data_IF_681835773457
#
_entry.id   IF_681835773457
#
_cell.length_a   1.000
_cell.length_b   1.000
_cell.length_c   1.000
_cell.angle_alpha   90.00
_cell.angle_beta   90.00
_cell.angle_gamma   90.00
#
_symmetry.space_group_name_H-M   'P 1'
#
loop_
_entity.id
_entity.type
_entity.pdbx_description
1 polymer ?
#
# COMPACT_ATOMS: atom_id res chain seq x y z
N UNK A 1 14.41 30.59 13.24
CA UNK A 1 14.80 29.21 13.98
C UNK A 1 13.72 28.74 13.43
N UNK A 2 13.12 27.50 12.93
CA UNK A 2 11.92 26.80 12.73
C UNK A 2 12.14 25.44 13.58
N UNK A 3 11.72 25.41 14.42
CA UNK A 3 11.62 23.87 15.41
C UNK A 3 10.69 22.94 15.07
N UNK A 4 10.66 22.35 14.40
CA UNK A 4 9.89 21.21 13.63
C UNK A 4 9.77 19.72 14.98
N UNK A 5 9.03 20.10 15.80
CA UNK A 5 8.58 18.90 16.75
C UNK A 5 6.78 19.04 16.72
N UNK A 6 7.02 17.50 16.80
CA UNK A 6 5.74 16.43 16.54
C UNK A 6 5.88 15.21 17.13
N UNK A 7 4.31 14.20 16.88
CA UNK A 7 4.23 12.60 17.34
C UNK A 7 4.42 11.96 15.56
N UNK A 8 5.31 11.41 15.52
CA UNK A 8 5.45 10.30 14.18
C UNK A 8 4.99 8.99 14.79
N UNK A 9 4.66 8.28 13.54
CA UNK A 9 4.20 6.94 14.10
C UNK A 9 5.88 6.11 13.53
N UNK A 10 5.95 5.17 14.21
CA UNK A 10 7.15 4.27 14.49
C UNK A 10 7.01 3.07 14.35
N UNK A 11 7.13 2.03 13.15
CA UNK A 11 6.62 1.32 13.53
C UNK A 11 8.58 0.05 13.36
N UNK A 12 7.93 -0.62 14.50
CA UNK A 12 8.78 -2.18 14.70
C UNK A 12 8.32 -3.63 14.71
N UNK A 13 9.15 -4.23 14.27
CA UNK A 13 8.74 -5.74 14.02
C UNK A 13 8.72 -6.05 15.25
N UNK A 14 7.41 -6.65 15.52
CA UNK A 14 7.24 -7.58 16.42
C UNK A 14 7.57 -9.07 16.32
N UNK A 15 7.18 -9.84 15.25
CA UNK A 15 6.98 -10.87 15.16
C UNK A 15 6.09 -12.03 14.35
N UNK A 16 5.29 -12.87 14.31
CA UNK A 16 4.71 -13.13 13.18
C UNK A 16 3.29 -14.01 13.78
N UNK A 17 2.53 -14.30 13.15
CA UNK A 17 0.92 -15.12 13.39
C UNK A 17 0.38 -15.40 12.26
N UNK A 18 -0.56 -16.43 12.26
CA UNK A 18 -1.62 -16.90 11.33
C UNK A 18 -2.74 -16.18 11.64
N UNK A 19 -3.14 -16.05 10.08
CA UNK A 19 -4.61 -15.03 10.02
C UNK A 19 -5.40 -15.43 8.56
N UNK A 20 -5.97 -14.96 8.35
CA UNK A 20 -6.71 -14.96 7.05
C UNK A 20 -6.43 -13.80 6.25
N UNK A 21 -6.46 -13.88 4.63
CA UNK A 21 -5.77 -12.97 4.07
C UNK A 21 -7.18 -12.79 3.68
N UNK A 22 -7.59 -11.67 3.09
CA UNK A 22 -8.78 -11.13 1.90
C UNK A 22 -8.57 -11.15 0.41
N UNK A 23 -7.26 -10.87 0.20
CA UNK A 23 -6.77 -10.76 -0.86
C UNK A 23 -6.14 -12.24 -1.72
N UNK A 24 -5.34 -12.94 -0.94
CA UNK A 24 -5.66 -13.96 -0.95
C UNK A 24 -6.04 -15.45 -0.60
N UNK A 25 -7.16 -15.00 0.11
CA UNK A 25 -8.55 -15.77 0.43
C UNK A 25 -8.13 -17.04 1.05
N UNK A 26 -7.01 -17.34 1.82
CA UNK A 26 -6.66 -17.91 2.50
C UNK A 26 -6.25 -17.78 3.69
N UNK A 27 -5.92 -18.44 4.63
CA UNK A 27 -5.30 -18.52 6.02
C UNK A 27 -3.59 -18.67 5.62
N UNK A 28 -2.41 -17.78 5.89
CA UNK A 28 -1.81 -17.16 5.55
C UNK A 28 -0.62 -16.66 6.78
N UNK A 29 0.87 -16.55 6.48
CA UNK A 29 1.42 -16.15 7.56
C UNK A 29 1.25 -14.70 7.61
N UNK A 30 1.43 -13.65 8.45
CA UNK A 30 1.62 -12.32 8.99
C UNK A 30 2.48 -11.66 9.59
N UNK A 31 3.71 -10.88 8.86
CA UNK A 31 5.10 -10.38 9.99
C UNK A 31 3.91 -9.16 10.92
N UNK A 32 3.80 -9.31 11.82
CA UNK A 32 3.59 -7.98 12.81
C UNK A 32 4.09 -6.98 13.43
N UNK A 33 3.76 -5.93 13.34
CA UNK A 33 4.21 -4.42 13.20
C UNK A 33 4.01 -4.20 14.30
N UNK A 34 4.80 -3.50 15.32
CA UNK A 34 4.22 -2.59 16.49
C UNK A 34 4.14 -1.14 16.10
N UNK A 35 3.20 -0.54 16.15
CA UNK A 35 2.95 0.74 16.19
C UNK A 35 3.36 1.63 17.31
N UNK A 36 4.24 2.52 17.42
CA UNK A 36 4.05 3.48 18.68
C UNK A 36 4.20 4.95 17.49
N UNK A 37 3.78 5.80 18.88
CA UNK A 37 3.90 7.36 18.41
C UNK A 37 4.71 7.77 19.54
N UNK A 38 5.84 8.11 18.49
CA UNK A 38 7.12 8.86 18.89
C UNK A 38 7.03 10.42 19.29
N UNK A 39 7.72 10.87 20.10
CA UNK A 39 7.98 12.21 19.89
C UNK A 39 9.37 12.49 18.54
N UNK A 40 9.14 13.57 17.52
CA UNK A 40 10.70 13.47 16.94
C UNK A 40 10.85 15.03 17.02
N UNK A 41 12.47 15.43 16.68
CA UNK A 41 12.71 16.73 16.59
C UNK A 41 13.48 16.94 15.42
N UNK A 42 13.19 17.68 14.54
CA UNK A 42 14.02 17.11 13.29
C UNK A 42 13.82 15.97 12.12
N UNK A 43 12.51 15.38 12.65
CA UNK A 43 12.39 13.99 11.64
C UNK A 43 12.93 12.79 12.33
N UNK A 44 13.97 13.17 13.48
CA UNK A 44 14.64 12.17 14.57
C UNK A 44 13.82 11.72 15.80
N UNK A 45 13.28 10.42 15.71
CA UNK A 45 12.79 10.32 16.66
C UNK A 45 13.62 9.31 17.93
N UNK A 46 13.28 9.84 19.49
CA UNK A 46 14.55 9.29 20.15
C UNK A 46 13.96 8.28 20.72
N UNK A 47 12.94 7.48 20.81
CA UNK A 47 12.23 6.16 21.40
C UNK A 47 11.45 5.59 20.03
N UNK A 48 10.78 4.01 20.57
CA UNK A 48 9.97 3.53 20.05
C UNK A 48 8.21 4.16 20.17
N UNK A 49 8.64 5.37 21.19
CA UNK A 49 7.10 5.53 21.02
C UNK A 49 5.68 5.04 22.36
N UNK A 50 5.02 5.78 22.54
CA UNK A 50 3.91 5.47 23.13
C UNK A 50 2.99 3.71 22.03
N UNK A 51 2.49 3.15 22.57
CA UNK A 51 1.93 2.52 21.58
C UNK A 51 0.79 2.69 21.08
N UNK A 52 0.58 2.81 20.11
CA UNK A 52 -1.14 3.68 19.25
C UNK A 52 -1.61 1.93 18.75
N UNK A 53 -1.10 1.08 18.75
CA UNK A 53 -1.60 -0.30 17.93
C UNK A 53 -0.45 -1.25 17.27
N UNK A 54 -0.88 -2.18 16.83
CA UNK A 54 -0.32 -3.62 15.87
C UNK A 54 -1.06 -3.64 14.86
N UNK A 55 -0.77 -3.62 13.50
CA UNK A 55 -0.69 -4.02 12.33
C UNK A 55 0.09 -5.25 11.76
N UNK A 56 -0.52 -5.74 10.63
CA UNK A 56 0.12 -7.64 10.24
C UNK A 56 -0.07 -6.81 8.77
N UNK A 57 1.08 -7.39 8.24
CA UNK A 57 1.07 -7.51 6.72
C UNK A 57 1.46 -8.88 6.42
N UNK A 58 0.45 -9.41 5.26
CA UNK A 58 0.73 -10.84 4.82
C UNK A 58 1.74 -10.86 4.18
N UNK A 59 2.63 -12.42 4.21
CA UNK A 59 3.56 -12.53 3.96
C UNK A 59 3.89 -13.05 2.31
N UNK A 60 2.60 -12.98 1.78
CA UNK A 60 2.52 -13.79 0.48
C UNK A 60 2.31 -12.78 -0.33
N UNK A 61 1.23 -11.40 -0.29
CA UNK A 61 1.02 -10.59 -0.90
C UNK A 61 0.79 -9.04 -0.08
N UNK A 62 1.76 -9.08 0.83
CA UNK A 62 1.99 -7.69 1.34
C UNK A 62 0.75 -6.98 2.24
N UNK A 63 -0.51 -7.55 1.72
CA UNK A 63 -1.83 -7.05 2.07
C UNK A 63 -1.65 -6.21 3.88
N UNK A 64 -1.84 -4.95 4.13
CA UNK A 64 -1.68 -4.80 5.25
C UNK A 64 -3.11 -5.09 6.16
N UNK A 65 -3.04 -5.07 7.12
CA UNK A 65 -4.25 -5.21 8.07
C UNK A 65 -3.62 -4.16 9.46
N UNK A 66 -4.80 -3.99 10.56
CA UNK A 66 -5.01 -3.64 11.15
C UNK A 66 -5.05 -5.10 12.26
N UNK A 67 -4.34 -5.33 13.25
CA UNK A 67 -4.44 -6.01 14.31
C UNK A 67 -4.96 -6.03 15.74
N UNK A 68 -6.03 -6.82 15.79
CA UNK A 68 -6.99 -7.03 16.83
C UNK A 68 -5.82 -8.22 17.70
N UNK A 69 -4.98 -7.48 18.86
CA UNK A 69 -4.49 -8.29 20.25
C UNK A 69 -5.21 -9.42 20.83
N UNK A 70 -6.37 -9.50 21.13
CA UNK A 70 -7.37 -10.45 21.96
C UNK A 70 -7.60 -11.49 20.83
N UNK A 71 -6.97 -11.54 19.63
CA UNK A 71 -7.56 -12.71 18.69
C UNK A 71 -6.30 -13.82 18.83
N UNK A 72 -5.17 -13.44 19.25
CA UNK A 72 -3.96 -14.19 19.09
C UNK A 72 -3.59 -14.57 20.74
N UNK A 73 -3.19 -15.83 20.94
CA UNK A 73 -2.56 -16.16 22.56
C UNK A 73 -0.84 -15.64 22.30
N UNK A 74 -0.34 -15.67 21.18
CA UNK A 74 0.92 -15.65 21.64
C UNK A 74 1.59 -14.35 20.43
N UNK A 75 2.71 -13.94 19.86
CA UNK A 75 3.61 -13.53 18.65
C UNK A 75 4.94 -14.63 18.36
N UNK A 76 4.66 -15.53 17.54
CA UNK A 76 6.30 -15.83 16.76
C UNK A 76 7.47 -15.39 16.78
N UNK A 77 8.37 -15.73 17.08
CA UNK A 77 9.39 -14.78 17.21
C UNK A 77 10.25 -14.74 15.53
N UNK A 78 10.03 -15.73 15.20
CA UNK A 78 10.45 -16.09 13.51
C UNK A 78 9.42 -16.88 12.80
N UNK A 79 9.31 -16.48 11.63
CA UNK A 79 8.00 -16.80 10.63
C UNK A 79 8.73 -18.82 10.28
N UNK A 80 7.76 -19.26 11.19
CA UNK A 80 7.39 -20.71 11.43
C UNK A 80 6.43 -21.22 10.06
N UNK A 81 6.14 -22.76 9.62
CA UNK A 81 5.13 -23.18 8.69
C UNK A 81 3.65 -22.94 9.50
N UNK A 82 3.10 -22.67 8.51
CA UNK A 82 1.42 -21.88 8.83
C UNK A 82 0.95 -22.77 9.71
N UNK A 83 1.05 -24.16 9.42
CA UNK A 83 0.18 -25.02 10.63
C UNK A 83 0.26 -25.02 12.05
N UNK A 84 1.98 -24.67 12.09
CA UNK A 84 2.80 -24.25 13.41
C UNK A 84 2.22 -22.81 14.12
N UNK A 85 2.38 -21.85 13.22
CA UNK A 85 1.88 -20.57 13.34
C UNK A 85 0.33 -20.27 13.93
N UNK A 86 -0.61 -21.08 13.03
CA UNK A 86 -1.82 -21.44 13.76
C UNK A 86 -2.34 -22.01 14.88
N UNK A 87 -1.41 -23.25 15.02
CA UNK A 87 -1.38 -23.74 16.18
C UNK A 87 -0.95 -23.07 17.88
N UNK A 88 0.02 -22.12 17.14
CA UNK A 88 0.69 -21.35 18.36
C UNK A 88 0.12 -20.32 18.73
N UNK A 89 -0.37 -19.72 17.54
CA UNK A 89 -0.73 -18.12 17.50
C UNK A 89 -1.98 -17.97 17.76
N UNK A 90 -3.04 -18.52 16.76
CA UNK A 90 -4.53 -18.08 16.59
C UNK A 90 -4.83 -19.65 16.49
N UNK A 91 -5.17 -20.47 17.31
CA UNK A 91 -5.51 -21.66 17.07
C UNK A 91 -7.05 -22.15 16.79
N UNK A 92 -7.92 -21.00 17.10
CA UNK A 92 -9.33 -20.36 16.54
C UNK A 92 -9.38 -19.52 15.49
N UNK A 93 -8.20 -19.73 14.73
CA UNK A 93 -8.67 -18.89 13.02
C UNK A 93 -10.03 -19.72 12.49
N UNK A 94 -9.71 -21.07 12.10
CA UNK A 94 -10.49 -21.59 11.74
C UNK A 94 -12.26 -21.38 12.04
N UNK A 95 -12.11 -21.41 12.98
CA UNK A 95 -13.27 -20.74 13.97
C UNK A 95 -13.96 -19.41 13.65
N UNK A 96 -12.74 -18.02 13.78
CA UNK A 96 -13.05 -16.79 13.40
C UNK A 96 -13.38 -16.90 12.17
N UNK A 97 -12.68 -16.85 11.40
CA UNK A 97 -12.74 -17.07 10.32
C UNK A 97 -13.45 -17.87 9.11
N UNK A 98 -14.30 -19.00 10.11
CA UNK A 98 -14.91 -20.30 9.12
C UNK A 98 -15.80 -19.61 8.10
N UNK A 99 -17.05 -18.61 7.93
CA UNK A 99 -17.34 -17.91 6.83
C UNK A 99 -16.60 -17.59 5.55
N UNK A 100 -15.43 -16.66 5.78
CA UNK A 100 -14.68 -16.24 4.95
C UNK A 100 -13.97 -17.26 4.31
N UNK A 101 -13.84 -18.36 5.15
CA UNK A 101 -13.00 -19.12 4.52
C UNK A 101 -13.69 -20.51 3.77
N UNK A 102 -15.05 -20.65 4.17
CA UNK A 102 -15.77 -21.32 3.45
C UNK A 102 -16.21 -20.64 2.11
N UNK A 103 -16.40 -19.64 2.47
CA UNK A 103 -16.76 -18.60 0.85
C UNK A 103 -15.52 -18.45 0.05
N UNK A 104 -14.21 -18.94 0.80
CA UNK A 104 -12.98 -18.67 -0.29
C UNK A 104 -12.82 -19.86 -0.49
N UNK A 105 -13.52 -20.87 -0.11
CA UNK A 105 -13.47 -22.76 -0.44
C UNK A 105 -14.29 -22.63 -1.66
N UNK A 106 -15.64 -22.42 -1.41
CA UNK A 106 -16.82 -22.25 -2.43
C UNK A 106 -16.05 -21.32 -3.59
N UNK A 107 -15.75 -20.36 -3.96
CA UNK A 107 -15.05 -19.83 -4.80
C UNK A 107 -14.00 -20.54 -5.26
N UNK A 108 -13.19 -21.32 -4.73
CA UNK A 108 -11.71 -22.15 -5.49
C UNK A 108 -12.47 -23.45 -6.08
N UNK A 109 -13.37 -23.95 -5.83
CA UNK A 109 -13.79 -25.57 -6.01
C UNK A 109 -14.67 -25.17 -7.33
N UNK A 110 -15.73 -23.90 -6.83
CA UNK A 110 -17.02 -23.55 -8.06
C UNK A 110 -17.32 -21.93 -8.42
N UNK A 111 -16.28 -21.66 -9.34
CA UNK A 111 -16.23 -20.08 -8.98
C UNK A 111 -17.65 -19.45 -10.22
N UNK A 112 -17.68 -20.61 -10.94
CA UNK A 112 -18.91 -20.50 -12.11
C UNK A 112 -20.14 -20.59 -11.42
N UNK A 113 -20.60 -21.69 -10.24
CA UNK A 113 -21.19 -21.87 -9.28
C UNK A 113 -22.13 -20.65 -8.41
N UNK A 114 -21.50 -19.50 -8.44
CA UNK A 114 -21.42 -18.64 -7.58
C UNK A 114 -22.57 -18.07 -8.07
N UNK A 115 -23.91 -17.79 -7.45
CA UNK A 115 -24.53 -16.77 -7.83
C UNK A 115 -24.27 -15.48 -8.39
N UNK A 116 -24.94 -14.87 -8.93
CA UNK A 116 -24.72 -13.76 -9.64
C UNK A 116 -24.71 -12.18 -8.46
N UNK A 117 -25.27 -12.20 -7.49
CA UNK A 117 -25.70 -11.52 -6.69
C UNK A 117 -23.91 -11.41 -5.49
N UNK A 118 -23.82 -12.53 -5.08
CA UNK A 118 -22.49 -13.22 -4.67
C UNK A 118 -21.36 -12.65 -5.22
N UNK A 119 -21.21 -13.31 -6.50
CA UNK A 119 -20.12 -12.34 -7.55
C UNK A 119 -20.03 -11.37 -7.49
N UNK A 120 -21.40 -10.28 -7.83
CA UNK A 120 -21.13 -8.97 -7.40
C UNK A 120 -20.74 -8.71 -5.97
N UNK A 121 -21.00 -9.42 -4.74
CA UNK A 121 -20.48 -8.95 -3.39
C UNK A 121 -18.83 -9.17 -3.43
N UNK A 122 -18.44 -10.25 -4.22
CA UNK A 122 -16.86 -10.34 -3.84
C UNK A 122 -15.90 -9.77 -4.80
N UNK A 123 -16.52 -9.26 -5.57
CA UNK A 123 -15.76 -8.29 -6.58
C UNK A 123 -15.92 -6.78 -5.72
N UNK A 124 -16.96 -6.48 -5.24
CA UNK A 124 -17.12 -5.19 -4.71
C UNK A 124 -16.55 -5.26 -3.69
N UNK A 125 -16.48 -6.50 -2.86
CA UNK A 125 -15.55 -6.33 -1.51
C UNK A 125 -13.90 -5.80 -1.73
N UNK A 126 -13.53 -6.87 -3.56
CA UNK A 126 -11.78 -6.39 -3.13
C UNK A 126 -11.80 -5.40 -3.91
N UNK A 127 -12.09 -4.41 -4.35
CA UNK A 127 -12.20 -2.99 -4.86
C UNK A 127 -12.33 -2.26 -3.82
N UNK A 128 -13.68 -2.23 -2.65
CA UNK A 128 -13.31 -1.46 -1.68
C UNK A 128 -12.20 -1.58 -0.78
N UNK A 129 -11.91 -3.01 -0.53
CA UNK A 129 -10.74 -3.26 0.34
C UNK A 129 -9.47 -2.15 -0.27
N UNK A 130 -9.17 -1.99 -1.91
CA UNK A 130 -8.00 -1.59 -2.32
C UNK A 130 -8.48 0.19 -2.55
N UNK A 131 -9.54 0.25 -2.33
CA UNK A 131 -10.01 1.94 -2.16
C UNK A 131 -9.87 2.47 -0.98
N UNK A 132 -9.55 1.41 0.54
CA UNK A 132 -9.40 1.63 1.59
C UNK A 132 -7.76 2.25 1.68
N UNK A 133 -7.29 1.42 1.02
CA UNK A 133 -5.62 1.35 1.56
C UNK A 133 -5.32 2.69 0.53
N UNK A 134 -6.08 3.02 -0.94
CA UNK A 134 -5.97 4.51 -1.33
C UNK A 134 -5.88 5.42 -0.70
N UNK A 135 -7.17 5.29 0.05
CA UNK A 135 -7.73 6.26 0.60
C UNK A 135 -6.26 6.75 2.01
N UNK A 136 -6.64 5.56 2.94
CA UNK A 136 -5.03 5.82 3.78
C UNK A 136 -3.88 6.01 3.35
N UNK A 137 -3.86 6.08 1.99
CA UNK A 137 -1.99 6.07 1.46
C UNK A 137 -2.23 7.94 0.73
N UNK A 138 -3.50 8.47 0.35
CA UNK A 138 -3.30 9.51 -0.01
C UNK A 138 -3.79 10.96 1.58
N UNK A 139 -4.20 10.50 2.65
CA UNK A 139 -4.22 10.90 3.62
C UNK A 139 -2.82 10.80 4.36
N UNK A 140 -2.11 9.70 3.85
CA UNK A 140 -1.05 9.85 4.69
C UNK A 140 0.30 10.71 3.69
N UNK A 141 1.27 12.40 4.00
CA UNK A 141 2.29 12.70 3.66
C UNK A 141 3.31 12.01 3.82
N UNK A 142 3.71 11.01 2.69
CA UNK A 142 4.81 10.32 2.80
C UNK A 142 5.43 10.77 1.10
N UNK A 143 6.67 10.77 1.34
CA UNK A 143 7.29 11.13 -0.06
C UNK A 143 8.31 9.65 0.18
N UNK A 144 8.36 9.29 -0.90
CA UNK A 144 8.96 7.91 -1.57
C UNK A 144 10.20 8.32 -1.75
N UNK A 145 11.01 7.14 -1.39
CA UNK A 145 12.66 7.67 -1.90
C UNK A 145 13.32 7.82 -3.16
N UNK A 146 12.17 7.89 -4.01
CA UNK A 146 12.54 8.57 -5.86
C UNK A 146 12.16 9.58 -5.42
N UNK A 147 11.15 10.54 -4.69
CA UNK A 147 11.39 11.73 -4.90
C UNK A 147 12.83 12.10 -3.71
N UNK A 148 12.68 12.23 -2.66
CA UNK A 148 13.94 12.48 -1.83
C UNK A 148 15.30 12.13 -2.32
N UNK A 149 15.55 11.25 -4.05
CA UNK A 149 16.59 11.62 -5.22
C UNK A 149 16.52 12.35 -6.21
N UNK A 150 14.75 12.92 -6.12
CA UNK A 150 14.81 14.22 -6.76
C UNK A 150 14.98 15.27 -6.61
N UNK A 151 14.76 15.69 -5.17
CA UNK A 151 14.96 16.30 -4.25
C UNK A 151 16.50 16.63 -4.50
N UNK A 152 17.57 15.80 -3.69
CA UNK A 152 18.73 15.52 -3.87
C UNK A 152 19.30 15.85 -5.24
N UNK A 153 18.87 15.41 -5.96
CA UNK A 153 19.56 15.82 -7.70
C UNK A 153 19.14 17.01 -8.33
N UNK A 154 18.03 17.39 -7.63
CA UNK A 154 17.62 19.12 -8.14
C UNK A 154 18.88 20.33 -7.28
N UNK A 155 19.22 19.97 -5.97
CA UNK A 155 20.24 20.40 -5.19
C UNK A 155 21.87 20.27 -5.49
N UNK A 156 21.88 19.33 -6.49
CA UNK A 156 23.22 19.03 -6.87
C UNK A 156 23.58 19.37 -8.04
N UNK A 157 22.31 19.12 -9.00
CA UNK A 157 22.11 20.66 -10.51
C UNK A 157 22.45 21.52 -9.92
N UNK A 158 21.64 22.43 -9.53
CA UNK A 158 21.86 23.94 -8.68
C UNK A 158 23.36 24.68 -8.64
N UNK A 159 23.93 23.68 -7.62
CA UNK A 159 25.03 23.68 -7.12
C UNK A 159 26.26 23.28 -8.00
N UNK A 160 25.79 22.55 -9.18
CA UNK A 160 27.10 22.06 -10.47
C UNK A 160 26.53 23.44 -11.72
N UNK A 161 25.29 24.04 -11.79
CA UNK A 161 25.65 25.28 -12.49
C UNK A 161 25.91 26.40 -12.30
N UNK A 162 26.29 26.74 -10.72
CA UNK A 162 26.41 27.54 -10.36
C UNK A 162 27.92 28.29 -10.19
N UNK A 163 28.26 26.17 -9.86
CA UNK A 163 29.72 26.09 -9.98
C UNK A 163 30.52 26.52 -11.26
N UNK A 164 29.94 26.10 -12.33
CA UNK A 164 30.46 26.29 -13.79
C UNK A 164 30.02 27.28 -14.33
N UNK A 165 28.91 28.51 -13.51
CA UNK A 165 28.93 29.58 -14.33
C UNK A 165 29.69 31.10 -13.21
N UNK A 166 29.98 30.34 -12.10
CA UNK A 166 30.82 30.77 -11.35
C UNK A 166 32.40 31.13 -12.20
N UNK A 167 33.08 30.12 -13.38
CA UNK A 167 33.98 30.03 -13.49
C UNK A 167 33.98 30.04 -15.23
N UNK A 168 32.82 30.61 -15.66
CA UNK A 168 32.87 30.73 -17.13
C UNK A 168 31.94 32.12 -17.63
N UNK A 169 31.29 32.38 -16.73
CA UNK A 169 30.22 33.17 -16.98
C UNK A 169 29.32 33.95 -15.87
N UNK A 170 30.41 34.93 -14.60
CA UNK A 170 30.11 35.28 -13.69
C UNK A 170 28.93 36.33 -14.23
N UNK A 171 28.72 37.22 -14.97
CA UNK A 171 27.52 38.22 -15.40
C UNK A 171 26.31 37.51 -15.79
N UNK A 172 26.67 36.13 -15.61
CA UNK A 172 25.04 35.84 -16.27
C UNK A 172 24.50 34.58 -14.46
N UNK A 173 25.16 34.59 -13.53
CA UNK A 173 24.91 33.69 -12.50
C UNK A 173 23.37 33.95 -12.32
N UNK A 174 22.71 35.36 -12.12
CA UNK A 174 21.10 35.13 -11.72
C UNK A 174 20.72 34.89 -12.77
N UNK A 175 20.70 34.75 -13.94
CA UNK A 175 19.61 34.38 -14.78
C UNK A 175 19.98 32.62 -15.02
N UNK A 176 21.31 32.49 -14.84
CA UNK A 176 21.77 30.67 -15.06
C UNK A 176 21.10 29.91 -13.52
N UNK A 177 20.79 30.73 -12.44
CA UNK A 177 20.73 30.05 -11.18
C UNK A 177 19.08 30.12 -11.57
N UNK A 178 18.26 31.07 -12.05
CA UNK A 178 16.97 30.96 -12.30
C UNK A 178 16.43 29.91 -12.82
N UNK A 179 17.27 29.83 -14.10
CA UNK A 179 16.79 28.68 -15.30
C UNK A 179 17.16 27.33 -14.64
N UNK A 180 18.22 27.36 -13.70
CA UNK A 180 18.46 25.75 -13.17
C UNK A 180 17.47 25.59 -12.01
N UNK A 181 16.99 26.58 -11.30
CA UNK A 181 16.28 26.01 -10.17
C UNK A 181 14.89 25.96 -10.77
N UNK A 182 14.33 26.68 -11.74
CA UNK A 182 12.58 26.43 -12.12
C UNK A 182 12.22 25.15 -13.18
N UNK A 183 13.82 24.58 -13.70
CA UNK A 183 14.13 23.33 -14.20
C UNK A 183 13.76 22.40 -13.30
N UNK A 184 14.76 22.50 -12.22
CA UNK A 184 14.91 21.55 -11.12
C UNK A 184 13.43 21.04 -10.38
N UNK A 185 12.45 22.31 -10.21
CA UNK A 185 11.46 22.39 -9.72
C UNK A 185 10.26 22.13 -10.27
N UNK A 186 10.57 22.19 -11.28
CA UNK A 186 9.51 21.14 -12.48
C UNK A 186 9.80 20.15 -12.82
N UNK A 187 11.17 19.21 -12.38
CA UNK A 187 11.28 17.89 -12.34
C UNK A 187 10.92 17.03 -10.87
N UNK A 188 10.93 17.80 -9.86
CA UNK A 188 10.35 17.61 -8.75
C UNK A 188 9.10 17.42 -8.69
N UNK A 189 8.06 18.18 -9.29
CA UNK A 189 7.06 18.49 -9.25
C UNK A 189 6.35 17.58 -10.26
N UNK A 190 7.14 16.82 -11.49
CA UNK A 190 6.58 16.40 -11.88
C UNK A 190 6.84 14.69 -11.56
N UNK A 191 7.98 14.14 -10.93
CA UNK A 191 8.06 13.38 -9.45
C UNK A 191 7.34 13.17 -8.95
N UNK A 192 6.72 14.04 -8.30
CA UNK A 192 5.18 14.46 -7.18
C UNK A 192 4.31 13.53 -7.74
N UNK A 193 3.61 14.13 -8.89
CA UNK A 193 2.44 13.95 -9.83
C UNK A 193 2.48 12.82 -9.89
N UNK A 194 3.68 12.00 -10.51
CA UNK A 194 3.82 10.05 -10.56
C UNK A 194 4.03 9.32 -9.23
N UNK A 195 4.10 10.08 -8.38
CA UNK A 195 4.03 9.25 -7.14
C UNK A 195 2.70 8.24 -6.92
N UNK A 196 1.58 9.05 -6.95
CA UNK A 196 0.26 8.17 -7.02
C UNK A 196 -0.06 7.16 -7.83
N UNK A 197 0.48 7.55 -8.98
CA UNK A 197 0.40 6.37 -10.39
C UNK A 197 1.59 4.84 -10.04
N UNK A 198 2.73 5.60 -9.72
CA UNK A 198 3.76 4.29 -8.73
C UNK A 198 3.03 3.79 -8.05
N UNK A 199 2.47 4.16 -7.13
CA UNK A 199 1.39 3.22 -5.98
C UNK A 199 0.38 2.53 -6.49
N UNK A 200 -0.19 2.92 -7.59
CA UNK A 200 -1.02 2.23 -8.24
C UNK A 200 -0.67 1.44 -8.50
N UNK A 201 0.26 1.24 -9.50
CA UNK A 201 1.39 0.26 -10.57
C UNK A 201 1.87 -1.04 -9.28
N UNK A 202 2.52 -0.37 -8.60
CA UNK A 202 3.27 -1.33 -7.61
C UNK A 202 2.16 -2.34 -6.44
N UNK A 203 1.80 -1.21 -6.09
CA UNK A 203 0.93 -1.42 -4.41
C UNK A 203 -0.62 -2.40 -4.90
N UNK A 204 -1.31 -1.29 -5.83
CA UNK A 204 -2.56 -1.65 -5.70
C UNK A 204 -3.47 -2.77 -7.13
N UNK A 205 -2.69 -2.23 -7.91
CA UNK A 205 -3.05 -3.45 -9.17
C UNK A 205 -2.69 -5.08 -9.19
N UNK A 206 -1.66 -5.02 -8.26
CA UNK A 206 -0.70 -6.61 -8.40
C UNK A 206 -2.10 -7.63 -7.34
N UNK A 207 -2.60 -6.52 -5.86
CA UNK A 207 -3.87 -7.05 -5.34
C UNK A 207 -5.15 -7.23 -5.48
N UNK A 208 -5.75 -5.92 -6.74
CA UNK A 208 -6.85 -6.14 -7.53
C UNK A 208 -6.67 -7.79 -8.18
N UNK A 209 -5.60 -7.23 -8.66
CA UNK A 209 -5.52 -8.58 -10.13
C UNK A 209 -5.36 -10.53 -8.90
N UNK A 210 -5.03 -10.08 -8.25
CA UNK A 210 -4.63 -11.24 -7.45
C UNK A 210 -5.62 -11.62 -6.37
N UNK A 211 -6.72 -10.95 -6.14
CA UNK A 211 -7.73 -10.62 -5.43
C UNK A 211 -9.24 -11.31 -6.51
N UNK A 212 -9.19 -10.54 -7.37
CA UNK A 212 -9.82 -10.71 -8.94
C UNK A 212 -10.15 -11.81 -9.71
N UNK A 213 -8.66 -12.26 -9.77
CA UNK A 213 -8.60 -13.48 -10.75
C UNK A 213 -8.76 -14.82 -10.21
N UNK A 214 -9.39 -14.85 -8.96
CA UNK A 214 -10.20 -16.03 -9.35
C UNK A 214 -11.61 -16.34 -9.54
N UNK A 215 -12.15 -15.18 -9.67
CA UNK A 215 -13.38 -14.56 -9.61
C UNK A 215 -13.44 -14.41 -11.99
N UNK A 216 -12.81 -13.94 -12.60
CA UNK A 216 -12.36 -14.15 -13.84
C UNK A 216 -13.48 -13.26 -14.04
N UNK A 217 -13.38 -11.51 -13.63
CA UNK A 217 -14.85 -10.81 -13.84
C UNK A 217 -14.69 -10.70 -15.23
N UNK A 218 -15.90 -10.08 -15.86
CA UNK A 218 -15.66 -9.35 -17.38
C UNK A 218 -15.27 -8.15 -17.32
N UNK A 219 -15.33 -7.60 -18.28
CA UNK A 219 -15.15 -5.79 -18.22
C UNK A 219 -16.07 -5.46 -18.13
N UNK A 220 -17.30 -5.93 -18.43
CA UNK A 220 -18.78 -5.36 -18.24
C UNK A 220 -18.88 -5.26 -16.65
N UNK A 221 -18.77 -6.53 -15.87
CA UNK A 221 -18.49 -6.52 -14.49
C UNK A 221 -17.90 -5.97 -13.68
N UNK A 222 -16.65 -5.22 -14.31
CA UNK A 222 -15.84 -4.57 -14.08
C UNK A 222 -16.00 -2.91 -13.89
N UNK A 223 -16.89 -2.94 -15.07
CA UNK A 223 -17.23 -1.06 -15.39
C UNK A 223 -18.57 -1.15 -14.33
N UNK A 224 -19.27 -1.89 -14.28
CA UNK A 224 -20.61 -1.96 -13.54
C UNK A 224 -20.33 -1.81 -11.81
N UNK A 225 -18.87 -2.33 -11.57
CA UNK A 225 -18.39 -1.98 -9.99
C UNK A 225 -17.79 -0.95 -10.18
N UNK A 226 -17.19 -0.27 -10.81
CA UNK A 226 -16.56 0.69 -10.43
C UNK A 226 -17.31 2.16 -10.70
N UNK A 227 -18.95 2.04 -11.24
CA UNK A 227 -19.31 3.26 -11.51
C UNK A 227 -20.84 2.92 -10.18
N UNK A 228 -20.89 1.81 -9.44
CA UNK A 228 -21.41 1.80 -8.32
C UNK A 228 -20.00 2.00 -6.91
N UNK A 229 -18.69 2.40 -7.24
CA UNK A 229 -17.74 2.69 -6.21
C UNK A 229 -17.68 4.55 -6.90
N UNK A 230 -17.73 4.83 -8.18
CA UNK A 230 -17.70 6.21 -8.27
C UNK A 230 -18.87 7.17 -7.66
N UNK A 231 -20.36 6.56 -7.75
CA UNK A 231 -21.57 6.87 -6.95
C UNK A 231 -20.98 6.83 -5.74
N UNK A 232 -20.22 6.11 -4.97
CA UNK A 232 -19.85 6.21 -4.05
C UNK A 232 -18.80 7.84 -3.18
N UNK A 233 -18.30 7.91 -4.34
CA UNK A 233 -17.34 9.02 -3.86
C UNK A 233 -15.66 8.23 -3.98
N UNK A 234 -15.18 6.96 -4.53
CA UNK A 234 -14.15 6.65 -4.13
C UNK A 234 -13.28 6.47 -5.13
N UNK A 235 -12.74 7.56 -4.64
CA UNK A 235 -11.19 7.88 -5.73
C UNK A 235 -10.28 6.85 -6.37
N UNK A 236 -10.52 5.21 -6.09
CA UNK A 236 -9.85 4.26 -6.48
C UNK A 236 -10.27 4.13 -7.95
N UNK A 237 -12.01 4.78 -8.35
CA UNK A 237 -12.97 4.32 -9.23
C UNK A 237 -13.08 5.75 -10.52
N UNK A 238 -11.70 6.46 -10.04
CA UNK A 238 -11.52 7.70 -10.86
C UNK A 238 -9.92 7.72 -11.32
N UNK A 239 -9.02 6.65 -10.71
CA UNK A 239 -7.89 6.28 -11.16
C UNK A 239 -7.19 4.94 -12.36
N UNK A 240 -8.10 4.13 -11.33
CA UNK A 240 -8.08 2.88 -11.96
C UNK A 240 -9.68 2.69 -13.20
N UNK A 241 -9.01 2.17 -14.35
CA UNK A 241 -10.25 1.13 -15.57
C UNK A 241 -10.49 -0.22 -15.30
N UNK A 242 -11.57 -0.80 -15.73
CA UNK A 242 -11.37 -1.77 -15.69
C UNK A 242 -10.12 -2.37 -17.03
N UNK A 243 -10.13 -1.98 -17.96
CA UNK A 243 -9.04 -2.87 -18.94
C UNK A 243 -7.68 -2.67 -17.88
N UNK A 244 -7.22 -1.67 -17.35
CA UNK A 244 -5.91 -1.58 -16.44
C UNK A 244 -5.80 -2.90 -15.44
N UNK A 245 -7.09 -3.12 -14.78
CA UNK A 245 -6.81 -4.51 -14.06
C UNK A 245 -7.51 -5.75 -14.68
N UNK A 246 -8.19 -5.84 -15.82
CA UNK A 246 -8.08 -7.03 -16.46
C UNK A 246 -7.05 -7.25 -17.29
N UNK A 247 -6.16 -6.37 -17.84
CA UNK A 247 -4.84 -7.12 -18.28
C UNK A 247 -3.89 -7.30 -16.93
N UNK A 248 -3.61 -6.62 -15.88
CA UNK A 248 -3.08 -7.20 -14.29
C UNK A 248 -3.39 -8.41 -13.98
N UNK A 249 -4.71 -8.77 -14.42
CA UNK A 249 -5.28 -10.01 -14.00
C UNK A 249 -4.48 -11.34 -15.29
N UNK A 250 -4.64 -10.55 -16.58
CA UNK A 250 -4.07 -11.52 -17.51
C UNK A 250 -2.24 -11.95 -17.57
N UNK A 251 -1.67 -10.48 -17.37
CA UNK A 251 -0.48 -10.91 -17.04
C UNK A 251 0.41 -11.49 -15.63
N UNK A 252 -0.80 -11.94 -14.53
CA UNK A 252 -0.95 -12.39 -13.49
C UNK A 252 -0.54 -13.72 -13.84
N UNK A 253 -1.31 -14.36 -14.88
CA UNK A 253 -1.54 -15.93 -15.35
C UNK A 253 -0.47 -16.12 -16.47
N UNK A 254 0.12 -15.48 -16.84
CA UNK A 254 1.20 -15.55 -18.42
C UNK A 254 2.09 -16.08 -17.75
#
# INVERSE_FOLDING_TARGET
MIFVWGRKAVYTHAGYVADFCPVCRAARAFSVQRIGMAWHVYYVTVSKGELAGYQRTCCDCGMVLPMEVGHYSQLSAEQLPLVQLEQTTNPHLSIRHADALAAAARLREAPLLLDASERRRQVDSALRLQADALDEFEAATRLDREVWWSIAGAFAFCTLVLAALRQQAPENMDTGFIIAFFLSLGAVAWQLSQMGERFLRRAILPKLARSLAPLQPSVVELDEAFERMREQGRKLAKRVDSARVQEAITSLRA
#
